data_IF_921037678023
#
_entry.id   IF_921037678023
#
_cell.length_a   1.000
_cell.length_b   1.000
_cell.length_c   1.000
_cell.angle_alpha   90.00
_cell.angle_beta   90.00
_cell.angle_gamma   90.00
#
_symmetry.space_group_name_H-M   'P 1'
#
loop_
_entity.id
_entity.type
_entity.pdbx_description
1 polymer ?
#
# COMPACT_ATOMS: atom_id res chain seq x y z
N UNK A 1 16.75 -36.02 -28.83
CA UNK A 1 16.61 -35.63 -27.38
C UNK A 1 17.83 -35.64 -26.83
N UNK A 2 19.20 -36.15 -26.51
CA UNK A 2 19.77 -36.02 -25.94
C UNK A 2 20.56 -34.67 -26.07
N UNK A 3 20.52 -34.24 -26.95
CA UNK A 3 21.23 -32.36 -27.32
C UNK A 3 20.21 -31.46 -26.33
N UNK A 4 19.10 -31.48 -26.43
CA UNK A 4 17.74 -30.74 -25.80
C UNK A 4 18.26 -30.72 -23.91
N UNK A 5 18.46 -31.87 -23.62
CA UNK A 5 18.76 -32.26 -22.21
C UNK A 5 19.73 -31.94 -21.49
N UNK A 6 21.04 -31.89 -22.44
CA UNK A 6 22.18 -31.56 -22.59
C UNK A 6 22.07 -29.69 -21.89
N UNK A 7 21.44 -29.44 -23.09
CA UNK A 7 21.11 -27.60 -22.97
C UNK A 7 20.24 -27.14 -21.80
N UNK A 8 18.89 -27.92 -21.45
CA UNK A 8 18.01 -27.79 -19.94
C UNK A 8 19.14 -27.78 -19.32
N UNK A 9 19.93 -28.96 -18.68
CA UNK A 9 20.93 -28.94 -17.72
C UNK A 9 21.81 -27.74 -17.82
N UNK A 10 22.03 -27.57 -18.47
CA UNK A 10 23.42 -25.82 -18.63
C UNK A 10 22.71 -25.24 -18.57
N UNK A 11 21.55 -24.72 -18.88
CA UNK A 11 20.51 -23.74 -18.84
C UNK A 11 20.28 -23.77 -17.34
N UNK A 12 20.21 -24.83 -16.45
CA UNK A 12 19.56 -25.07 -15.14
C UNK A 12 20.54 -24.42 -13.75
N UNK A 13 22.27 -24.90 -14.42
CA UNK A 13 23.30 -25.05 -14.19
C UNK A 13 23.63 -23.19 -13.90
N UNK A 14 23.20 -22.92 -15.01
CA UNK A 14 23.71 -21.23 -15.11
C UNK A 14 22.77 -20.41 -14.53
N UNK A 15 21.61 -20.60 -14.29
CA UNK A 15 20.63 -20.54 -13.12
C UNK A 15 21.27 -20.09 -11.30
N UNK A 16 22.00 -21.18 -11.22
CA UNK A 16 22.54 -21.67 -9.88
C UNK A 16 24.02 -20.82 -9.38
N UNK A 17 24.94 -20.44 -10.55
CA UNK A 17 26.00 -19.39 -10.60
C UNK A 17 26.01 -17.55 -10.16
N UNK A 18 24.44 -17.13 -10.83
CA UNK A 18 23.93 -15.88 -10.27
C UNK A 18 23.29 -15.93 -9.45
N UNK A 19 22.95 -16.33 -8.49
CA UNK A 19 22.18 -16.29 -7.11
C UNK A 19 23.38 -16.58 -6.16
N UNK A 20 25.04 -15.81 -5.72
CA UNK A 20 25.34 -15.81 -4.86
C UNK A 20 26.31 -14.49 -4.62
N UNK A 21 25.58 -13.52 -4.63
CA UNK A 21 26.18 -12.20 -4.24
C UNK A 21 25.64 -11.23 -3.18
N UNK A 22 24.34 -11.69 -2.47
CA UNK A 22 24.31 -11.07 -0.95
C UNK A 22 24.42 -11.94 -0.05
N UNK A 23 25.03 -11.58 1.17
CA UNK A 23 24.95 -12.31 2.01
C UNK A 23 23.59 -12.17 2.97
N UNK A 24 22.54 -12.77 2.23
CA UNK A 24 21.18 -12.65 2.69
C UNK A 24 21.19 -13.91 4.30
N UNK A 25 20.87 -13.23 5.10
CA UNK A 25 20.25 -14.02 6.57
C UNK A 25 19.75 -15.31 5.96
N UNK A 26 19.90 -16.82 6.81
CA UNK A 26 19.63 -17.92 6.27
C UNK A 26 17.93 -17.62 6.15
N UNK A 27 17.48 -18.10 5.13
CA UNK A 27 16.19 -17.93 5.45
C UNK A 27 15.30 -19.19 5.43
N UNK A 28 13.89 -19.83 6.35
CA UNK A 28 13.72 -20.45 6.11
C UNK A 28 12.34 -21.12 5.80
N UNK A 29 12.37 -21.89 4.66
CA UNK A 29 11.17 -22.47 3.67
C UNK A 29 9.95 -22.79 4.20
N UNK A 30 9.16 -22.34 4.13
CA UNK A 30 7.66 -23.09 5.05
C UNK A 30 6.56 -23.19 3.86
N UNK A 31 5.98 -24.17 3.45
CA UNK A 31 5.50 -24.62 3.08
C UNK A 31 4.08 -25.99 3.24
N UNK A 32 2.91 -26.34 3.23
CA UNK A 32 2.21 -25.21 2.57
C UNK A 32 1.53 -24.43 3.42
N UNK A 33 1.84 -24.54 4.68
CA UNK A 33 0.91 -23.04 5.67
C UNK A 33 2.18 -23.05 6.85
N UNK A 34 1.50 -21.86 7.41
CA UNK A 34 2.84 -21.00 8.18
C UNK A 34 2.10 -19.54 9.48
N UNK A 35 2.83 -19.79 10.12
CA UNK A 35 2.46 -18.16 11.06
C UNK A 35 2.86 -17.12 10.21
N UNK A 36 2.14 -15.75 10.39
CA UNK A 36 2.80 -14.75 9.72
C UNK A 36 3.81 -13.85 10.52
N UNK A 37 3.79 -14.00 11.86
CA UNK A 37 5.17 -13.15 12.54
C UNK A 37 6.61 -14.06 12.65
N UNK A 38 7.01 -14.58 11.59
CA UNK A 38 8.22 -15.91 12.16
C UNK A 38 9.57 -14.49 11.42
N UNK A 39 10.89 -14.65 11.92
CA UNK A 39 11.46 -14.04 11.76
C UNK A 39 12.45 -14.90 10.86
N UNK A 40 12.61 -13.79 9.49
CA UNK A 40 13.54 -14.62 8.03
C UNK A 40 12.98 -15.87 7.49
N UNK A 41 11.67 -15.47 7.32
CA UNK A 41 11.50 -16.85 6.95
C UNK A 41 9.98 -16.43 5.59
N UNK A 42 10.43 -17.70 4.75
CA UNK A 42 9.46 -17.43 3.35
C UNK A 42 8.20 -18.52 3.31
N UNK A 43 6.75 -18.14 3.51
CA UNK A 43 5.50 -18.91 2.88
C UNK A 43 5.20 -18.85 1.85
N UNK A 44 5.11 -20.20 1.04
CA UNK A 44 4.64 -20.67 0.16
C UNK A 44 3.34 -20.98 0.41
N UNK A 45 2.50 -20.75 0.10
CA UNK A 45 0.91 -21.00 0.28
C UNK A 45 0.19 -20.17 1.46
N UNK A 46 -0.30 -20.84 2.65
CA UNK A 46 -1.17 -20.33 3.36
C UNK A 46 -0.24 -19.28 4.78
N UNK A 47 -0.61 -18.41 4.78
CA UNK A 47 0.13 -17.63 5.90
C UNK A 47 -0.69 -16.91 7.12
N UNK A 48 -1.16 -17.37 8.38
CA UNK A 48 -2.11 -17.46 9.28
C UNK A 48 -1.54 -16.56 10.49
N UNK A 49 -2.20 -15.13 10.80
CA UNK A 49 -1.73 -14.33 11.74
C UNK A 49 -2.99 -13.73 12.83
N UNK A 50 -2.00 -13.64 13.74
CA UNK A 50 -3.20 -12.98 14.44
C UNK A 50 -2.85 -12.29 15.86
N UNK A 51 -3.07 -10.60 15.72
CA UNK A 51 -2.59 -9.84 16.16
C UNK A 51 -1.25 -9.39 15.37
N UNK A 52 -1.20 -7.69 15.25
CA UNK A 52 -0.04 -6.99 14.55
C UNK A 52 0.99 -7.24 15.84
N UNK A 53 2.25 -7.83 15.79
CA UNK A 53 3.21 -7.83 16.77
C UNK A 53 4.20 -6.58 16.25
N UNK A 54 4.07 -5.90 15.60
CA UNK A 54 4.66 -4.72 15.55
C UNK A 54 4.78 -3.98 16.63
N UNK A 55 5.44 -4.06 17.91
CA UNK A 55 5.62 -3.31 19.49
C UNK A 55 7.06 -3.58 19.60
N UNK A 56 7.82 -2.95 18.38
CA UNK A 56 9.46 -2.44 18.83
C UNK A 56 10.37 -2.92 17.61
N UNK A 57 11.65 -2.85 17.34
CA UNK A 57 12.59 -2.50 17.07
C UNK A 57 12.91 -4.15 16.86
N UNK A 58 12.30 -4.78 16.29
CA UNK A 58 12.53 -6.40 15.82
C UNK A 58 12.43 -6.63 14.23
N UNK A 59 13.79 -6.84 14.11
CA UNK A 59 14.06 -7.08 12.56
C UNK A 59 13.79 -8.36 12.17
N UNK A 60 12.26 -8.52 12.29
CA UNK A 60 11.91 -9.81 11.58
C UNK A 60 11.11 -9.22 9.98
N UNK A 61 11.36 -10.24 9.55
CA UNK A 61 10.78 -10.46 8.05
C UNK A 61 10.48 -11.73 7.77
N UNK A 62 8.63 -11.77 7.82
CA UNK A 62 8.13 -12.99 6.79
C UNK A 62 8.08 -12.35 5.70
N UNK A 63 8.24 -13.21 4.07
CA UNK A 63 7.56 -12.78 2.84
C UNK A 63 6.70 -14.08 2.64
N UNK A 64 5.57 -13.93 2.26
CA UNK A 64 4.58 -14.77 2.09
C UNK A 64 4.22 -14.40 0.51
N UNK A 65 4.38 -15.69 -0.11
CA UNK A 65 3.76 -16.06 -1.73
C UNK A 65 2.58 -16.75 -1.59
N UNK A 66 1.35 -15.82 -1.69
CA UNK A 66 0.45 -17.24 -1.72
C UNK A 66 -0.95 -16.12 -0.93
N UNK A 67 -1.29 -16.78 -0.21
CA UNK A 67 -2.63 -16.16 0.94
C UNK A 67 -2.22 -15.65 2.40
N UNK A 68 -2.46 -14.91 2.81
CA UNK A 68 -2.49 -14.61 3.79
C UNK A 68 -3.46 -13.93 4.69
N UNK A 69 -3.98 -14.46 5.51
CA UNK A 69 -5.39 -14.52 6.39
C UNK A 69 -4.64 -14.05 7.74
N UNK A 70 -5.29 -12.87 8.44
CA UNK A 70 -5.00 -12.49 9.49
C UNK A 70 -5.92 -11.84 10.17
N UNK A 71 -6.09 -12.08 11.96
CA UNK A 71 -7.28 -11.71 12.45
C UNK A 71 -6.66 -10.68 13.53
N UNK A 72 -7.36 -9.23 13.65
CA UNK A 72 -7.02 -7.76 14.44
C UNK A 72 -8.04 -7.81 15.05
N UNK A 73 -8.93 -7.84 16.03
CA UNK A 73 -10.50 -7.62 16.55
C UNK A 73 -10.30 -6.08 16.72
N UNK A 74 -9.27 -5.38 17.13
CA UNK A 74 -8.77 -3.68 17.10
C UNK A 74 -8.95 -2.94 16.46
N UNK A 75 -8.90 -3.29 15.08
CA UNK A 75 -9.15 -2.65 14.06
C UNK A 75 -9.94 -1.81 13.66
N UNK A 76 -11.25 -2.84 14.38
CA UNK A 76 -12.60 -1.35 14.45
C UNK A 76 -12.58 -0.50 15.11
N UNK A 77 -12.21 -0.36 15.96
CA UNK A 77 -11.46 0.98 16.97
C UNK A 77 -10.81 1.64 16.39
N UNK A 78 -9.94 1.61 15.87
CA UNK A 78 -9.08 2.33 14.92
C UNK A 78 -9.34 3.81 14.26
N UNK A 79 -10.55 3.91 13.66
CA UNK A 79 -11.09 5.21 13.16
C UNK A 79 -11.46 6.30 14.34
N UNK A 80 -11.30 5.77 15.55
CA UNK A 80 -11.26 6.37 17.08
C UNK A 80 -10.08 7.40 16.83
N UNK A 81 -8.53 6.73 16.56
CA UNK A 81 -7.28 7.25 16.56
C UNK A 81 -7.67 8.50 16.25
N UNK A 82 -7.19 9.49 17.46
CA UNK A 82 -6.98 11.00 16.94
C UNK A 82 -6.14 11.40 15.90
N UNK A 83 -4.89 10.54 15.62
CA UNK A 83 -4.34 11.17 14.37
C UNK A 83 -4.15 9.71 13.54
N UNK A 84 -3.83 9.69 11.93
CA UNK A 84 -3.71 8.52 11.17
C UNK A 84 -2.48 8.43 11.78
N UNK A 85 -1.91 6.99 11.06
CA UNK A 85 -0.50 6.87 11.27
C UNK A 85 0.36 7.03 10.40
N UNK A 86 0.02 8.16 9.27
CA UNK A 86 0.67 8.37 8.23
C UNK A 86 1.88 9.21 8.24
N UNK A 87 2.98 9.61 7.64
CA UNK A 87 4.06 10.37 7.93
C UNK A 87 3.20 12.00 7.48
N UNK A 88 4.01 12.60 8.26
CA UNK A 88 3.63 14.21 8.63
C UNK A 88 4.36 14.78 7.26
N UNK A 89 5.59 14.45 7.58
CA UNK A 89 6.52 15.21 6.70
C UNK A 89 7.66 14.35 5.47
N UNK A 90 8.50 15.03 4.54
CA UNK A 90 9.55 13.23 3.74
C UNK A 90 10.19 13.39 4.85
N UNK A 91 11.08 13.93 5.56
CA UNK A 91 11.70 13.54 6.28
C UNK A 91 11.06 12.00 6.89
N UNK A 92 10.00 12.13 8.03
CA UNK A 92 9.69 10.92 8.05
C UNK A 92 8.71 9.65 7.37
N UNK A 93 8.61 10.30 6.06
CA UNK A 93 8.40 9.52 5.32
C UNK A 93 9.46 8.65 4.62
N UNK A 94 10.96 9.09 4.19
CA UNK A 94 12.10 8.83 3.87
C UNK A 94 12.71 8.14 4.94
N UNK A 95 12.53 8.07 6.40
CA UNK A 95 12.97 7.18 7.41
C UNK A 95 12.07 6.51 7.45
N UNK A 96 10.42 6.22 7.48
CA UNK A 96 9.92 5.12 7.17
C UNK A 96 10.30 3.81 6.00
N UNK A 97 10.18 4.67 5.04
CA UNK A 97 10.24 4.04 3.56
C UNK A 97 11.88 3.50 3.46
N UNK A 98 13.26 3.98 4.20
CA UNK A 98 14.88 3.25 4.02
C UNK A 98 14.41 2.37 5.45
N UNK A 99 13.62 2.51 6.13
CA UNK A 99 13.54 1.39 7.58
C UNK A 99 12.93 0.01 6.88
N UNK A 100 13.42 -1.14 8.31
CA UNK A 100 12.75 -2.37 8.01
C UNK A 100 11.45 -2.49 7.51
N UNK A 101 11.03 -3.29 6.86
CA UNK A 101 9.68 -4.03 6.83
C UNK A 101 9.55 -5.43 7.33
N UNK A 102 8.56 -5.54 7.92
CA UNK A 102 7.92 -6.83 9.17
C UNK A 102 7.65 -7.90 7.90
N UNK A 103 6.98 -7.25 7.24
CA UNK A 103 5.94 -8.25 6.28
C UNK A 103 5.89 -7.96 4.56
N UNK A 104 6.04 -8.99 4.08
CA UNK A 104 6.25 -8.84 2.44
C UNK A 104 5.05 -9.77 2.08
N UNK A 105 3.89 -9.29 1.16
CA UNK A 105 3.06 -10.37 0.63
C UNK A 105 2.87 -9.84 -0.58
N UNK A 106 3.13 -11.07 -1.17
CA UNK A 106 3.41 -11.22 -3.01
C UNK A 106 2.00 -12.30 -3.07
N UNK A 107 0.47 -11.61 -3.57
CA UNK A 107 -0.19 -12.73 -3.82
C UNK A 107 -1.53 -11.97 -2.92
N UNK A 108 -2.11 -12.35 -2.15
CA UNK A 108 -3.57 -11.91 -1.86
C UNK A 108 -3.53 -11.84 -0.01
N UNK A 109 -3.41 -10.55 0.25
CA UNK A 109 -3.69 -10.50 1.76
C UNK A 109 -5.52 -10.30 2.44
N UNK A 110 -5.53 -11.22 3.15
CA UNK A 110 -7.57 -10.86 3.51
C UNK A 110 -7.40 -10.60 5.09
N UNK A 111 -7.43 -9.42 6.05
CA UNK A 111 -7.50 -9.56 7.06
C UNK A 111 -8.55 -8.55 8.05
N UNK A 112 -8.78 -8.68 8.95
CA UNK A 112 -9.76 -7.63 9.63
C UNK A 112 -9.26 -6.76 9.69
N UNK A 113 -8.15 -6.18 10.27
CA UNK A 113 -7.02 -5.05 9.68
C UNK A 113 -6.11 -5.21 9.42
N UNK A 114 -4.83 -4.20 9.27
CA UNK A 114 -3.68 -4.37 9.58
C UNK A 114 -2.90 -3.16 10.37
N UNK A 115 -1.75 -3.01 10.61
CA UNK A 115 -0.90 -2.24 11.80
C UNK A 115 0.38 -2.46 11.94
N UNK A 116 1.22 -3.19 10.59
CA UNK A 116 2.63 -2.85 11.01
C UNK A 116 3.47 -2.63 9.66
N UNK A 117 4.50 -2.79 9.46
CA UNK A 117 5.53 -2.61 8.39
C UNK A 117 5.03 -3.29 7.46
N UNK A 118 3.92 -3.60 6.51
CA UNK A 118 3.79 -4.18 5.58
C UNK A 118 4.11 -3.68 3.97
N UNK A 119 4.84 -4.31 2.85
CA UNK A 119 4.68 -4.15 1.80
C UNK A 119 3.93 -5.03 1.09
N UNK A 120 3.41 -4.27 0.44
CA UNK A 120 2.03 -5.85 -0.61
C UNK A 120 2.07 -6.16 -1.98
N UNK A 121 2.24 -6.49 -2.41
CA UNK A 121 2.42 -6.61 -4.38
C UNK A 121 0.91 -7.84 -4.38
N UNK A 122 0.18 -6.88 -4.85
CA UNK A 122 -1.25 -7.94 -5.04
C UNK A 122 -2.51 -7.13 -4.68
N UNK A 123 -3.44 -7.91 -4.18
CA UNK A 123 -4.70 -7.60 -3.84
C UNK A 123 -4.72 -8.00 -2.46
N UNK A 124 -5.28 -6.79 -1.01
CA UNK A 124 -5.33 -6.78 0.25
C UNK A 124 -6.66 -6.24 -0.08
N UNK A 125 -7.66 -7.34 0.72
CA UNK A 125 -8.91 -7.25 1.02
C UNK A 125 -8.85 -6.81 2.89
N UNK A 126 -9.16 -5.97 3.36
CA UNK A 126 -9.06 -5.74 4.91
C UNK A 126 -10.93 -5.87 5.12
N UNK A 127 -11.10 -5.63 6.60
CA UNK A 127 -12.90 -5.50 7.03
C UNK A 127 -12.47 -4.66 7.51
N UNK A 128 -11.79 -4.20 8.29
CA UNK A 128 -12.10 -2.12 8.70
C UNK A 128 -10.84 -1.16 8.40
N UNK A 129 -9.88 -1.34 8.62
CA UNK A 129 -8.67 -0.53 8.39
C UNK A 129 -7.23 -0.96 7.91
N UNK A 130 -6.60 -0.54 6.38
CA UNK A 130 -5.15 -1.20 6.14
C UNK A 130 -4.09 -0.41 6.34
N UNK A 131 -3.52 -0.49 7.31
CA UNK A 131 -2.48 0.15 7.35
C UNK A 131 -1.47 -0.35 6.36
N UNK A 132 -0.41 0.34 5.50
CA UNK A 132 0.67 -0.57 4.87
C UNK A 132 1.92 0.62 4.70
N UNK A 133 3.01 0.12 4.69
CA UNK A 133 4.29 0.30 3.82
C UNK A 133 3.90 1.30 2.74
N UNK A 134 3.88 0.09 1.56
CA UNK A 134 3.72 0.26 0.51
C UNK A 134 2.86 -0.84 0.08
N UNK A 135 1.96 -0.17 -0.98
CA UNK A 135 1.03 -1.23 -1.62
C UNK A 135 0.96 -1.08 -3.22
N UNK A 136 1.39 -2.14 -3.88
CA UNK A 136 1.26 -2.42 -5.05
C UNK A 136 1.00 -3.05 -5.73
N UNK A 137 -0.38 -2.66 -6.18
CA UNK A 137 -1.91 -3.35 -6.50
C UNK A 137 -2.97 -3.15 -6.41
N UNK A 138 -3.82 -3.71 -5.66
CA UNK A 138 -5.57 -2.88 -5.15
C UNK A 138 -5.53 -3.66 -3.77
N UNK A 139 -5.65 -2.11 -3.19
CA UNK A 139 -6.32 -2.11 -1.74
C UNK A 139 -7.50 -1.69 -1.47
N UNK A 140 -8.30 -2.71 -0.95
CA UNK A 140 -9.66 -2.37 -0.39
C UNK A 140 -9.66 -2.64 1.19
N UNK A 141 -10.49 -1.46 1.38
CA UNK A 141 -10.15 -1.72 2.81
C UNK A 141 -12.16 -1.21 3.36
N UNK A 142 -12.62 -2.12 4.33
CA UNK A 142 -14.25 -1.83 4.59
C UNK A 142 -14.50 -0.58 5.39
N UNK A 143 -13.50 0.11 6.00
CA UNK A 143 -13.63 1.53 6.34
C UNK A 143 -12.57 2.43 6.08
N UNK A 144 -11.26 2.24 6.32
CA UNK A 144 -10.32 3.10 5.74
C UNK A 144 -8.57 2.66 5.14
N UNK A 145 -8.13 3.12 4.05
CA UNK A 145 -6.91 2.88 3.48
C UNK A 145 -5.91 3.95 4.43
N UNK A 146 -5.05 3.27 4.88
CA UNK A 146 -3.50 4.43 4.88
C UNK A 146 -2.40 4.30 4.77
N UNK A 147 -1.90 4.58 3.73
CA UNK A 147 -1.08 3.72 2.54
C UNK A 147 0.29 5.04 2.47
N UNK A 148 1.98 4.47 2.90
CA UNK A 148 2.63 5.54 3.06
C UNK A 148 3.00 5.53 1.16
N UNK A 149 3.65 4.51 0.51
CA UNK A 149 3.49 4.37 -0.93
C UNK A 149 2.25 3.63 -1.13
N UNK A 150 1.32 4.14 -2.21
CA UNK A 150 0.21 3.73 -2.95
C UNK A 150 0.52 3.49 -4.06
N UNK A 151 0.90 2.24 -5.64
CA UNK A 151 0.90 2.42 -6.80
C UNK A 151 -0.53 1.20 -7.02
N UNK A 152 -1.89 1.78 -7.76
CA UNK A 152 -2.62 0.87 -8.08
C UNK A 152 -3.94 1.63 -7.72
N UNK A 153 -4.64 0.38 -7.22
CA UNK A 153 -6.36 0.73 -7.29
C UNK A 153 -6.23 0.91 -5.70
N UNK A 154 -7.02 2.24 -4.69
CA UNK A 154 -7.05 2.44 -3.68
C UNK A 154 -8.34 2.24 -3.49
N UNK A 155 -9.42 1.83 -2.93
CA UNK A 155 -10.74 1.40 -2.77
C UNK A 155 -11.02 1.42 -0.88
N UNK A 156 -11.95 2.47 -0.34
CA UNK A 156 -11.49 2.75 1.08
C UNK A 156 -13.78 2.76 1.65
N UNK A 157 -14.14 2.03 1.95
CA UNK A 157 -15.62 2.75 2.19
C UNK A 157 -15.58 4.48 2.96
N UNK A 158 -15.46 4.37 4.20
CA UNK A 158 -15.05 5.77 4.69
C UNK A 158 -13.94 6.49 3.90
N UNK A 159 -12.76 6.21 4.04
CA UNK A 159 -12.10 7.22 2.99
C UNK A 159 -10.56 6.81 2.75
N UNK A 160 -9.70 7.08 2.26
CA UNK A 160 -8.01 6.65 1.67
C UNK A 160 -7.30 8.04 2.04
N UNK A 161 -6.32 7.72 2.69
CA UNK A 161 -5.22 8.40 3.21
C UNK A 161 -4.09 8.01 2.49
N UNK A 162 -3.06 8.59 1.66
CA UNK A 162 -1.86 8.32 0.85
C UNK A 162 -0.92 9.61 0.99
N UNK A 163 0.47 8.62 1.60
CA UNK A 163 1.86 9.92 1.34
C UNK A 163 1.87 10.56 -0.30
N UNK A 164 2.43 8.94 -0.44
CA UNK A 164 2.61 9.52 -2.44
C UNK A 164 2.08 7.88 -2.98
N UNK A 165 1.51 8.50 -3.90
CA UNK A 165 0.80 7.81 -4.79
C UNK A 165 0.47 7.81 -6.07
N UNK A 166 0.39 6.81 -7.37
CA UNK A 166 0.53 7.01 -8.62
C UNK A 166 -1.19 5.83 -9.01
N UNK A 167 -2.15 6.17 -9.33
CA UNK A 167 -3.13 5.48 -9.59
C UNK A 167 -4.64 5.83 -9.26
N UNK A 168 -5.62 4.81 -9.12
CA UNK A 168 -6.96 5.52 -8.43
C UNK A 168 -7.36 4.99 -7.36
N UNK A 169 -8.03 6.33 -6.66
CA UNK A 169 -8.48 6.45 -5.12
C UNK A 169 -9.80 6.57 -5.12
N UNK A 170 -10.37 5.51 -4.51
CA UNK A 170 -12.15 5.74 -4.29
C UNK A 170 -12.50 5.64 -2.94
N UNK A 171 -13.40 6.60 -2.62
CA UNK A 171 -14.14 6.91 -0.96
C UNK A 171 -15.30 7.05 -1.05
N UNK A 172 -16.47 6.61 -0.40
CA UNK A 172 -17.58 7.45 -0.18
C UNK A 172 -17.89 8.50 0.84
N UNK A 173 -17.78 7.97 2.01
CA UNK A 173 -18.59 8.73 3.45
C UNK A 173 -17.23 9.88 3.88
N UNK A 174 -15.88 9.56 3.93
CA UNK A 174 -15.42 11.08 4.25
C UNK A 174 -14.64 11.68 2.90
N UNK A 175 -13.77 10.67 2.61
CA UNK A 175 -12.89 11.30 1.38
C UNK A 175 -11.31 10.92 1.38
N UNK A 176 -10.77 11.46 -0.18
CA UNK A 176 -9.48 10.79 -0.40
C UNK A 176 -8.43 12.00 -0.19
N UNK A 177 -7.83 11.77 0.46
CA UNK A 177 -6.52 12.69 1.09
C UNK A 177 -4.91 12.28 0.73
N UNK A 178 -4.43 12.95 -0.18
CA UNK A 178 -3.00 12.51 -0.05
C UNK A 178 -1.92 13.57 0.04
N UNK A 179 -0.53 13.52 0.13
CA UNK A 179 0.65 14.67 0.26
C UNK A 179 0.97 14.74 -1.45
N UNK A 180 1.35 13.34 -1.95
CA UNK A 180 1.37 13.59 -3.63
C UNK A 180 0.74 12.62 -4.08
N UNK A 181 -0.32 12.75 -5.30
CA UNK A 181 -0.31 11.79 -5.89
C UNK A 181 -1.02 11.71 -7.32
N UNK A 182 -0.52 11.35 -8.40
CA UNK A 182 -0.50 11.21 -9.81
C UNK A 182 -1.69 10.38 -9.95
N UNK A 183 -3.32 10.69 -10.50
CA UNK A 183 -3.83 10.04 -11.06
C UNK A 183 -4.89 10.44 -10.92
N UNK A 184 -5.93 9.43 -10.55
CA UNK A 184 -7.97 9.70 -10.20
C UNK A 184 -8.02 9.55 -8.71
N UNK A 185 -8.88 10.83 -8.24
CA UNK A 185 -9.41 10.50 -7.10
C UNK A 185 -10.98 10.83 -7.26
N UNK A 186 -11.89 9.93 -7.07
CA UNK A 186 -13.41 9.95 -6.90
C UNK A 186 -13.72 9.82 -5.34
N UNK A 187 -14.36 10.74 -4.65
CA UNK A 187 -14.56 10.79 -3.61
C UNK A 187 -15.27 12.04 -3.28
N UNK A 188 -16.59 11.98 -1.60
CA UNK A 188 -16.93 13.31 -1.89
C UNK A 188 -16.09 14.36 -1.35
N UNK A 189 -15.40 14.26 -0.46
CA UNK A 189 -13.85 15.12 -0.92
C UNK A 189 -12.59 14.46 -1.32
N UNK A 190 -11.90 15.72 -1.67
CA UNK A 190 -10.58 15.08 -2.74
C UNK A 190 -9.48 15.84 -2.32
N UNK A 191 -8.69 15.65 -1.32
CA UNK A 191 -7.60 16.82 -1.05
C UNK A 191 -6.40 16.31 -1.21
N UNK A 192 -5.23 17.43 -2.11
CA UNK A 192 -4.20 16.88 -2.56
C UNK A 192 -2.94 18.37 -1.72
N UNK A 193 -2.35 18.12 -0.50
CA UNK A 193 -1.90 18.80 0.12
C UNK A 193 -0.69 19.04 -0.25
N UNK A 194 0.53 18.85 -1.17
CA UNK A 194 1.15 19.42 -1.96
C UNK A 194 1.13 19.06 -2.85
N UNK A 195 1.67 18.59 -3.80
CA UNK A 195 1.83 18.21 -5.48
C UNK A 195 0.79 17.17 -6.27
N UNK A 196 0.31 17.28 -6.97
CA UNK A 196 -0.20 16.34 -8.46
C UNK A 196 -0.84 16.17 -9.69
N UNK A 197 -1.20 15.09 -10.04
CA UNK A 197 -1.31 15.20 -11.47
C UNK A 197 -2.46 14.19 -11.51
N UNK A 198 -3.49 15.11 -12.32
CA UNK A 198 -4.43 14.15 -13.47
C UNK A 198 -5.79 14.56 -12.89
N UNK A 199 -6.88 13.82 -12.49
CA UNK A 199 -8.61 13.86 -12.30
C UNK A 199 -8.70 14.16 -10.54
N UNK A 200 -9.49 14.80 -10.34
CA UNK A 200 -10.25 14.71 -8.98
C UNK A 200 -11.75 14.83 -9.37
N UNK A 201 -12.50 13.93 -9.08
CA UNK A 201 -14.11 13.96 -9.13
C UNK A 201 -14.93 14.08 -7.66
N UNK A 202 -15.49 15.08 -7.22
CA UNK A 202 -16.12 14.66 -5.78
C UNK A 202 -17.08 15.55 -5.83
N UNK A 203 -17.76 16.36 -4.71
CA UNK A 203 -18.11 17.14 -3.89
C UNK A 203 -17.52 18.45 -3.79
N UNK A 204 -16.29 18.04 -3.14
CA UNK A 204 -15.35 19.22 -3.09
C UNK A 204 -14.07 18.87 -3.15
N UNK A 205 -13.37 19.58 -4.00
CA UNK A 205 -11.85 19.11 -4.64
C UNK A 205 -11.41 20.23 -4.32
N UNK A 206 -9.82 19.93 -3.51
CA UNK A 206 -8.88 21.02 -2.90
C UNK A 206 -7.13 20.69 -3.61
N UNK A 207 -6.77 21.53 -3.73
CA UNK A 207 -5.01 21.14 -3.71
C UNK A 207 -4.36 22.04 -4.14
N UNK A 208 -2.77 21.96 -3.45
CA UNK A 208 -2.00 23.24 -3.30
C UNK A 208 -1.31 23.56 -4.59
N UNK A 209 -1.28 22.39 -5.47
CA UNK A 209 -0.04 22.38 -6.29
C UNK A 209 -0.61 20.98 -7.62
N UNK A 210 -1.62 21.61 -7.60
CA UNK A 210 -2.39 20.43 -9.10
C UNK A 210 -2.23 20.51 -10.34
N UNK A 211 -2.15 19.55 -11.40
CA UNK A 211 -1.84 20.06 -12.73
C UNK A 211 -3.09 18.71 -13.67
N UNK A 212 -4.35 19.19 -14.20
CA UNK A 212 -5.32 18.10 -14.05
C UNK A 212 -6.78 18.95 -14.15
N UNK A 213 -7.61 18.36 -14.13
CA UNK A 213 -9.13 18.69 -14.16
C UNK A 213 -9.60 18.02 -12.70
N UNK A 214 -10.54 18.92 -12.09
CA UNK A 214 -10.86 18.81 -11.17
C UNK A 214 -12.49 19.19 -11.32
N UNK A 215 -13.57 18.22 -10.61
CA UNK A 215 -14.92 18.39 -11.67
C UNK A 215 -15.51 17.74 -9.86
N UNK A 216 -17.00 19.10 -9.54
CA UNK A 216 -17.37 18.83 -8.34
C UNK A 216 -17.91 20.39 -8.37
N UNK A 217 -18.83 20.24 -6.96
CA UNK A 217 -19.70 21.39 -6.34
C UNK A 217 -18.52 22.79 -6.37
N UNK A 218 -17.68 22.56 -5.58
CA UNK A 218 -16.53 23.16 -5.30
C UNK A 218 -15.21 22.79 -5.45
N UNK A 219 -14.28 23.42 -6.37
CA UNK A 219 -13.22 23.15 -6.75
C UNK A 219 -11.99 24.43 -6.40
N UNK A 220 -10.97 23.97 -5.38
CA UNK A 220 -9.99 24.84 -4.83
C UNK A 220 -8.49 24.05 -5.68
N UNK A 221 -7.32 24.95 -6.50
CA UNK A 221 -6.41 24.81 -6.85
C UNK A 221 -5.69 25.60 -6.68
N UNK A 222 -4.42 25.91 -5.55
CA UNK A 222 -3.98 27.11 -5.17
C UNK A 222 -4.83 27.79 -4.72
N UNK A 223 -4.65 29.49 -5.34
CA UNK A 223 -5.55 30.39 -4.75
C UNK A 223 -6.72 30.70 -5.59
N UNK A 224 -6.52 29.63 -6.62
CA UNK A 224 -7.76 29.44 -7.71
C UNK A 224 -9.08 28.65 -7.17
N UNK A 225 -10.59 29.03 -7.00
CA UNK A 225 -11.05 28.69 -6.89
C UNK A 225 -12.32 28.66 -8.02
N UNK A 226 -13.10 27.51 -8.18
CA UNK A 226 -14.25 27.26 -9.53
C UNK A 226 -15.25 26.71 -8.96
N UNK A 227 -16.52 26.87 -9.34
CA UNK A 227 -17.33 25.88 -9.31
C UNK A 227 -17.63 25.32 -10.50
N UNK A 228 -18.25 23.81 -10.34
CA UNK A 228 -18.80 22.68 -11.54
C UNK A 228 -17.13 22.15 -11.88
N UNK A 229 -16.48 22.82 -12.41
CA UNK A 229 -15.09 22.94 -12.98
C UNK A 229 -13.58 23.36 -13.13
N UNK A 230 -12.67 23.10 -12.87
CA UNK A 230 -11.48 23.40 -12.71
C UNK A 230 -10.06 22.78 -13.28
N UNK A 231 -9.46 23.48 -14.05
CA UNK A 231 -8.28 22.73 -15.17
C UNK A 231 -7.14 23.42 -14.77
N UNK A 232 -5.66 23.02 -14.73
CA UNK A 232 -4.54 23.53 -14.93
C UNK A 232 -3.63 22.79 -15.67
N UNK A 233 -3.13 22.88 -16.49
CA UNK A 233 -1.48 22.01 -16.98
C UNK A 233 -0.61 23.20 -17.80
N UNK A 234 -0.07 24.26 -17.33
CA UNK A 234 1.10 24.74 -17.58
C UNK A 234 1.93 24.39 -15.97
N UNK A 235 2.92 24.41 -16.32
CA UNK A 235 4.68 24.08 -15.37
C UNK A 235 4.51 25.42 -14.66
#
# INVERSE_FOLDING_TARGET
MKNHILIAFTFLVSFQGFCQNEIEEKRNLRFPVWITHSKNTDIVGLSLGAFPTDYGNDNRLTRTFGVRLEVFPLSFFYFLAPKTPISNNEETYQSFMNGHTTQQIYGLNLSTGTFEGIDAYGVSVTGFMHYSRKNNGISIAGMSNSIERANGIIIGFGGNEVFQGNGIMLASVWGNGAMRFNGVQISVENVIFEKGRGVQIGFFNRAKNFRGIQLGLWNKNDKRSFPIINWQFKS
#
